data_IF_925732574827
#
_entry.id   IF_925732574827
#
_cell.length_a   1.000
_cell.length_b   1.000
_cell.length_c   1.000
_cell.angle_alpha   90.00
_cell.angle_beta   90.00
_cell.angle_gamma   90.00
#
_symmetry.space_group_name_H-M   'P 1'
#
loop_
_entity.id
_entity.type
_entity.pdbx_description
1 polymer ?
#
# COMPACT_ATOMS: atom_id res chain seq x y z
N UNK A 1 10.99 0.23 -1.95
CA UNK A 1 10.04 0.72 -0.99
C UNK A 1 10.99 0.28 0.39
N UNK A 2 11.20 -1.13 1.13
CA UNK A 2 12.15 -1.44 1.80
C UNK A 2 13.68 -1.58 1.44
N UNK A 3 13.91 -1.76 0.49
CA UNK A 3 15.29 -2.35 -0.65
C UNK A 3 15.34 -0.02 -0.40
N UNK A 4 14.58 0.27 -0.72
CA UNK A 4 14.79 2.10 -0.69
C UNK A 4 15.67 2.60 0.44
N UNK A 5 14.83 2.27 1.64
CA UNK A 5 15.05 2.78 2.85
C UNK A 5 16.82 2.51 3.40
N UNK A 6 16.77 0.88 2.82
CA UNK A 6 18.32 0.74 3.61
C UNK A 6 19.44 1.02 2.17
N UNK A 7 18.92 1.44 1.29
CA UNK A 7 19.79 1.94 0.04
C UNK A 7 19.87 3.65 0.16
N UNK A 8 19.10 4.08 0.49
CA UNK A 8 18.59 5.94 0.32
C UNK A 8 18.51 6.65 -0.56
N UNK A 9 17.76 5.46 -1.48
CA UNK A 9 17.53 5.94 -2.95
C UNK A 9 16.31 5.29 -3.02
N UNK A 10 15.31 6.65 -4.04
CA UNK A 10 14.41 5.93 -4.69
C UNK A 10 14.13 5.00 -5.92
N UNK A 11 13.16 4.21 -6.23
CA UNK A 11 13.24 3.12 -7.42
C UNK A 11 12.08 3.96 -8.09
N UNK A 12 12.56 3.52 -9.52
CA UNK A 12 11.02 4.57 -10.13
C UNK A 12 10.14 2.84 -10.47
N UNK A 13 8.82 2.75 -9.89
CA UNK A 13 7.48 1.96 -9.71
C UNK A 13 7.43 1.60 -10.97
N UNK A 14 7.27 2.27 -12.12
CA UNK A 14 6.76 2.19 -13.50
C UNK A 14 8.08 1.43 -14.43
N UNK A 15 9.05 1.67 -13.82
CA UNK A 15 10.45 1.07 -14.27
C UNK A 15 10.00 -0.62 -13.08
N UNK A 16 10.20 -0.87 -12.30
CA UNK A 16 9.93 -1.94 -11.28
C UNK A 16 8.27 -2.97 -11.98
N UNK A 17 7.21 -2.33 -12.30
CA UNK A 17 6.21 -2.94 -12.84
C UNK A 17 6.46 -3.02 -14.37
N UNK A 18 6.96 -2.16 -15.09
CA UNK A 18 7.37 -2.74 -16.47
C UNK A 18 8.40 -4.25 -16.46
N UNK A 19 9.39 -3.98 -15.52
CA UNK A 19 10.48 -5.40 -15.44
C UNK A 19 9.82 -6.33 -15.02
N UNK A 20 8.58 -6.80 -13.93
CA UNK A 20 8.02 -7.71 -13.97
C UNK A 20 7.01 -7.88 -14.81
N UNK A 21 6.19 -7.27 -15.69
CA UNK A 21 5.20 -7.60 -16.65
C UNK A 21 6.11 -8.24 -17.62
N UNK A 22 6.79 -7.86 -17.71
CA UNK A 22 8.10 -8.43 -19.35
C UNK A 22 8.76 -9.13 -18.49
N UNK A 23 9.30 -9.71 -17.52
CA UNK A 23 9.21 -11.17 -16.52
C UNK A 23 9.23 -12.33 -16.46
N UNK A 24 7.60 -11.92 -16.45
CA UNK A 24 6.60 -12.73 -16.02
C UNK A 24 5.93 -12.89 -17.82
N UNK A 25 5.93 -12.20 -18.42
CA UNK A 25 5.74 -12.71 -20.14
C UNK A 25 6.68 -13.81 -20.41
N UNK A 26 7.88 -13.24 -20.00
CA UNK A 26 8.64 -14.04 -21.10
C UNK A 26 8.94 -15.61 -20.32
N UNK A 27 8.56 -15.78 -18.67
CA UNK A 27 9.01 -16.81 -17.69
C UNK A 27 7.32 -17.71 -18.01
N UNK A 28 6.44 -17.05 -18.24
CA UNK A 28 4.88 -17.94 -18.79
C UNK A 28 5.14 -18.70 -19.97
N UNK A 29 6.31 -18.14 -20.75
CA UNK A 29 6.57 -18.64 -22.60
C UNK A 29 7.24 -20.00 -22.01
N UNK A 30 7.64 -20.17 -20.91
CA UNK A 30 8.78 -21.53 -20.13
C UNK A 30 7.62 -22.59 -19.58
N UNK A 31 6.44 -21.65 -19.17
CA UNK A 31 5.29 -22.49 -18.34
C UNK A 31 5.75 -22.16 -16.69
N UNK A 32 6.46 -20.56 -16.42
CA UNK A 32 6.44 -20.65 -15.18
C UNK A 32 4.77 -19.76 -14.74
N UNK A 33 5.32 -19.99 -12.99
CA UNK A 33 4.60 -19.77 -12.25
C UNK A 33 4.10 -18.00 -12.41
N UNK A 34 3.32 -16.78 -12.04
CA UNK A 34 3.47 -15.85 -11.66
C UNK A 34 3.99 -15.86 -10.53
N UNK A 35 5.83 -14.49 -10.56
CA UNK A 35 6.41 -14.19 -9.67
C UNK A 35 6.58 -12.53 -9.59
N UNK A 36 7.29 -12.53 -8.24
CA UNK A 36 6.92 -11.36 -7.98
C UNK A 36 8.77 -10.93 -7.36
N UNK A 37 8.94 -9.68 -6.98
CA UNK A 37 10.05 -9.58 -6.22
C UNK A 37 10.05 -10.10 -4.42
N UNK A 38 11.37 -10.32 -3.81
CA UNK A 38 11.23 -11.67 -3.42
C UNK A 38 11.80 -10.31 -1.95
N UNK A 39 10.91 -9.39 -0.96
CA UNK A 39 11.31 -8.62 -0.33
C UNK A 39 12.83 -9.12 0.66
N UNK A 40 12.68 -10.32 1.19
CA UNK A 40 13.59 -10.81 2.34
C UNK A 40 14.64 -11.01 1.56
N UNK A 41 14.75 -12.11 0.85
CA UNK A 41 15.94 -12.18 -0.16
C UNK A 41 16.66 -10.59 -0.66
N UNK A 42 16.22 -9.67 -1.27
CA UNK A 42 16.86 -8.34 -1.52
C UNK A 42 17.53 -7.94 -0.28
N UNK A 43 16.65 -7.78 1.12
CA UNK A 43 17.13 -7.08 2.10
C UNK A 43 18.14 -7.83 2.70
N UNK A 44 18.14 -9.17 2.76
CA UNK A 44 19.84 -10.04 2.97
C UNK A 44 20.69 -9.72 2.10
N UNK A 45 20.60 -9.43 0.78
CA UNK A 45 21.65 -9.09 -0.76
C UNK A 45 22.04 -7.96 -0.51
N UNK A 46 21.25 -6.85 0.08
CA UNK A 46 22.08 -5.41 0.37
C UNK A 46 22.53 -5.52 1.83
N UNK A 47 22.13 -6.62 3.22
CA UNK A 47 22.80 -6.20 4.34
C UNK A 47 24.29 -6.98 4.09
N UNK A 48 24.76 -7.87 3.31
CA UNK A 48 25.67 -8.80 2.97
C UNK A 48 26.53 -7.82 1.99
N UNK A 49 25.76 -6.33 1.20
CA UNK A 49 27.40 -5.93 1.07
C UNK A 49 26.75 -5.57 -0.57
N UNK A 50 25.81 -6.48 -1.39
CA UNK A 50 25.67 -6.06 -2.51
C UNK A 50 25.00 -4.87 -3.39
N UNK A 51 25.60 -4.29 -3.94
CA UNK A 51 25.24 -3.06 -4.49
C UNK A 51 24.90 -2.67 -6.33
N UNK A 52 24.72 -4.20 -7.00
CA UNK A 52 24.47 -3.99 -8.35
C UNK A 52 23.57 -4.71 -8.85
N UNK A 53 22.82 -5.03 -9.88
CA UNK A 53 21.74 -5.99 -10.32
C UNK A 53 22.79 -7.64 -10.36
N UNK A 54 23.92 -7.83 -10.79
CA UNK A 54 24.96 -8.87 -10.76
C UNK A 54 24.37 -9.75 -9.79
N UNK A 55 24.07 -9.25 -8.32
CA UNK A 55 23.53 -10.54 -7.40
C UNK A 55 22.44 -11.22 -7.69
N UNK A 56 21.46 -10.62 -8.80
CA UNK A 56 20.19 -11.22 -8.78
C UNK A 56 20.72 -12.42 -10.23
N UNK A 57 21.27 -11.74 -10.93
CA UNK A 57 21.70 -12.62 -11.77
C UNK A 57 22.46 -13.81 -11.52
N UNK A 58 23.78 -13.98 -10.61
CA UNK A 58 24.67 -14.69 -10.74
C UNK A 58 23.30 -16.01 -9.46
N UNK A 59 22.82 -15.21 -8.71
CA UNK A 59 21.55 -16.22 -7.18
C UNK A 59 20.39 -16.63 -8.12
N UNK A 60 20.28 -16.63 -9.58
CA UNK A 60 19.11 -17.04 -10.58
C UNK A 60 20.45 -18.20 -11.57
N UNK A 61 21.69 -18.18 -11.91
CA UNK A 61 22.26 -19.44 -12.39
C UNK A 61 22.53 -20.04 -11.60
N UNK A 62 22.86 -19.93 -10.28
CA UNK A 62 23.37 -20.79 -9.29
C UNK A 62 21.71 -21.57 -8.89
N UNK A 63 21.06 -20.91 -8.77
CA UNK A 63 19.93 -21.96 -8.40
C UNK A 63 19.72 -22.73 -9.57
N UNK A 64 19.35 -22.37 -10.98
CA UNK A 64 19.80 -22.99 -12.13
C UNK A 64 20.56 -23.88 -12.40
N UNK A 65 22.05 -23.72 -11.80
CA UNK A 65 22.77 -24.97 -11.39
C UNK A 65 22.91 -26.14 -10.87
N UNK A 66 21.77 -25.21 -9.86
CA UNK A 66 21.28 -26.28 -8.60
C UNK A 66 20.66 -27.23 -8.85
N UNK A 67 19.60 -26.52 -9.92
CA UNK A 67 18.64 -27.76 -10.23
C UNK A 67 18.18 -28.64 -11.07
N UNK A 68 19.39 -28.17 -12.05
CA UNK A 68 20.52 -29.06 -13.24
C UNK A 68 21.04 -29.99 -12.52
N UNK A 69 21.88 -30.10 -11.89
CA UNK A 69 23.32 -31.15 -11.80
C UNK A 69 22.48 -31.36 -10.37
N UNK A 70 22.18 -31.09 -9.20
CA UNK A 70 21.87 -31.88 -8.10
C UNK A 70 20.53 -32.38 -7.74
N UNK A 71 19.67 -32.49 -9.16
CA UNK A 71 18.65 -32.94 -8.82
C UNK A 71 18.54 -34.26 -8.13
N UNK A 72 19.66 -35.27 -8.57
CA UNK A 72 19.63 -36.19 -7.54
C UNK A 72 19.97 -36.19 -5.95
N UNK A 73 20.41 -35.10 -5.69
CA UNK A 73 20.69 -35.02 -4.33
C UNK A 73 19.43 -34.20 -3.45
N UNK A 74 18.40 -33.75 -4.44
CA UNK A 74 17.42 -32.58 -4.64
C UNK A 74 15.72 -33.94 -4.02
N UNK A 75 16.58 -34.90 -4.47
CA UNK A 75 15.20 -36.16 -4.95
C UNK A 75 15.01 -36.94 -3.73
N UNK A 76 15.45 -37.09 -2.55
CA UNK A 76 15.62 -37.15 -1.02
C UNK A 76 14.97 -36.21 -0.08
N UNK A 77 14.77 -35.20 -0.53
CA UNK A 77 14.29 -34.33 0.38
C UNK A 77 12.93 -34.24 0.97
N UNK A 78 12.56 -34.76 2.28
CA UNK A 78 11.77 -35.11 2.74
C UNK A 78 10.18 -33.90 2.83
N UNK A 79 9.11 -34.31 2.00
CA UNK A 79 8.15 -33.17 2.40
C UNK A 79 7.73 -32.40 3.47
N UNK A 80 8.39 -32.39 4.59
CA UNK A 80 8.05 -33.01 5.82
C UNK A 80 9.02 -31.32 6.11
N UNK A 81 10.03 -31.35 6.12
CA UNK A 81 11.30 -30.39 5.68
C UNK A 81 10.66 -29.67 4.93
N UNK A 82 10.16 -29.21 3.56
CA UNK A 82 9.58 -28.27 2.99
C UNK A 82 8.17 -27.62 3.30
N UNK A 83 7.62 -28.80 4.23
CA UNK A 83 5.65 -28.34 4.68
C UNK A 83 6.71 -27.40 6.00
N UNK A 84 7.74 -27.80 6.88
CA UNK A 84 8.32 -27.41 7.91
C UNK A 84 8.85 -25.59 7.57
N UNK A 85 9.70 -25.76 6.35
CA UNK A 85 10.24 -24.27 5.66
C UNK A 85 8.94 -23.52 5.76
N UNK A 86 8.14 -23.93 4.67
CA UNK A 86 6.67 -23.31 4.03
C UNK A 86 6.22 -22.36 5.76
N UNK A 87 5.85 -23.24 6.74
CA UNK A 87 5.33 -22.96 8.05
C UNK A 87 5.61 -21.49 8.72
N UNK A 88 7.36 -22.23 8.81
CA UNK A 88 8.18 -21.04 9.32
C UNK A 88 8.34 -19.70 8.74
N UNK A 89 8.60 -19.75 7.37
CA UNK A 89 8.40 -18.61 6.40
C UNK A 89 7.09 -17.80 6.50
N UNK A 90 5.89 -18.95 6.29
CA UNK A 90 5.09 -18.10 6.45
C UNK A 90 4.33 -17.08 7.67
N UNK A 91 4.80 -17.58 9.16
CA UNK A 91 4.95 -17.09 10.71
C UNK A 91 5.86 -15.90 10.60
N UNK A 92 6.60 -15.72 9.79
CA UNK A 92 7.84 -14.63 9.81
C UNK A 92 7.58 -13.66 8.85
N UNK A 93 6.50 -13.96 8.00
CA UNK A 93 5.97 -12.67 7.34
C UNK A 93 5.20 -12.30 8.05
N UNK A 94 3.95 -12.56 8.68
CA UNK A 94 3.16 -11.99 9.31
C UNK A 94 3.92 -10.86 10.89
N UNK A 95 3.82 -9.77 10.26
CA UNK A 95 3.81 -8.71 11.49
C UNK A 95 3.01 -8.73 12.82
N UNK A 96 3.46 -9.66 13.94
CA UNK A 96 2.36 -10.12 14.92
C UNK A 96 2.98 -8.32 15.51
N UNK A 97 3.44 -7.62 15.56
CA UNK A 97 3.34 -6.61 16.18
C UNK A 97 2.46 -5.34 16.05
N UNK A 98 1.92 -5.23 14.11
CA UNK A 98 1.19 -4.55 13.59
C UNK A 98 0.07 -5.31 14.23
N UNK A 99 -0.33 -6.68 13.68
CA UNK A 99 -1.44 -7.49 14.43
C UNK A 99 -2.35 -6.91 15.64
N UNK A 100 -1.11 -7.13 16.78
CA UNK A 100 -1.24 -6.58 18.00
C UNK A 100 -1.60 -5.37 18.32
N UNK A 101 -1.04 -4.69 17.66
CA UNK A 101 -1.01 -3.19 18.13
C UNK A 101 -2.32 -2.39 16.97
N UNK A 102 -2.78 -3.19 15.93
CA UNK A 102 -3.96 -2.38 15.31
C UNK A 102 -4.85 -1.96 16.05
N UNK A 103 -5.59 -2.09 16.73
CA UNK A 103 -6.72 -2.25 17.58
C UNK A 103 -6.47 -0.52 18.25
N UNK A 104 -5.08 0.21 18.56
CA UNK A 104 -4.55 1.41 18.97
C UNK A 104 -4.29 2.61 17.82
N UNK A 105 -4.10 1.77 16.42
CA UNK A 105 -4.34 2.55 15.65
C UNK A 105 -6.00 3.39 15.01
N UNK A 106 -7.29 2.28 14.79
CA UNK A 106 -8.26 2.73 14.74
C UNK A 106 -8.77 1.25 14.70
N UNK A 107 -9.94 1.89 15.29
CA UNK A 107 -11.04 0.66 15.63
C UNK A 107 -11.68 0.24 13.97
N UNK A 108 -11.93 1.28 13.07
CA UNK A 108 -12.50 1.06 11.60
C UNK A 108 -11.99 -0.04 11.23
N UNK A 109 -10.35 0.58 11.11
CA UNK A 109 -9.19 -0.12 9.97
C UNK A 109 -9.28 -1.35 10.59
N UNK A 110 -8.57 -1.45 12.17
CA UNK A 110 -8.74 -3.00 12.51
C UNK A 110 -9.84 -3.91 12.38
N UNK A 111 -10.96 -3.34 12.25
CA UNK A 111 -12.37 -4.66 11.59
C UNK A 111 -11.63 -4.81 10.34
N UNK A 112 -11.09 -3.72 9.62
CA UNK A 112 -10.84 -4.40 8.02
C UNK A 112 -9.90 -5.12 8.09
N UNK A 113 -8.73 -5.01 8.52
CA UNK A 113 -7.72 -5.59 8.74
C UNK A 113 -7.67 -7.43 8.85
N UNK A 114 -8.25 -7.22 10.48
CA UNK A 114 -9.26 -8.58 10.63
C UNK A 114 -10.26 -9.45 9.67
N UNK A 115 -10.83 -8.52 9.04
CA UNK A 115 -12.24 -8.83 8.38
C UNK A 115 -11.53 -9.38 7.29
N UNK A 116 -10.30 -8.58 6.15
CA UNK A 116 -9.80 -9.14 5.13
C UNK A 116 -8.75 -10.45 5.53
N UNK A 117 -8.28 -10.66 6.57
CA UNK A 117 -6.98 -11.48 7.00
C UNK A 117 -8.62 -12.46 7.13
N UNK A 118 -8.87 -12.74 8.21
CA UNK A 118 -10.13 -14.12 8.35
C UNK A 118 -10.78 -14.64 6.88
N UNK A 119 -10.90 -13.33 5.75
CA UNK A 119 -11.81 -13.67 4.50
C UNK A 119 -10.98 -14.57 3.77
N UNK A 120 -9.34 -14.08 3.89
CA UNK A 120 -8.30 -14.58 2.89
C UNK A 120 -7.86 -15.93 3.41
N UNK A 121 -8.41 -16.37 4.37
CA UNK A 121 -8.32 -17.61 5.26
C UNK A 121 -9.10 -18.24 5.03
N UNK A 122 -10.54 -18.25 5.43
CA UNK A 122 -11.61 -18.71 5.70
C UNK A 122 -12.70 -19.12 3.71
N UNK A 123 -12.14 -18.11 3.31
CA UNK A 123 -12.82 -18.11 1.64
C UNK A 123 -12.05 -17.89 0.48
N UNK A 124 -11.40 -16.80 0.31
CA UNK A 124 -10.69 -17.19 -0.73
C UNK A 124 -9.62 -15.37 -0.80
N UNK A 125 -8.26 -15.36 -1.41
CA UNK A 125 -7.37 -14.75 -1.42
C UNK A 125 -8.12 -13.25 -2.54
N UNK A 126 -8.81 -13.80 -3.57
CA UNK A 126 -9.05 -12.57 -4.67
C UNK A 126 -10.54 -11.85 -3.92
N UNK A 127 -11.68 -12.77 -3.48
CA UNK A 127 -12.67 -12.48 -2.86
C UNK A 127 -12.25 -11.20 -1.82
N UNK A 128 -11.02 -11.60 -0.71
CA UNK A 128 -10.64 -10.63 0.29
C UNK A 128 -9.84 -9.34 -0.10
N UNK A 129 -9.20 -9.86 -1.15
CA UNK A 129 -8.49 -8.38 -1.65
C UNK A 129 -9.52 -7.33 -2.34
N UNK A 130 -10.70 -8.23 -3.35
CA UNK A 130 -11.58 -7.16 -3.84
C UNK A 130 -12.57 -6.43 -2.72
N UNK A 131 -12.82 -6.94 -1.88
CA UNK A 131 -13.77 -6.47 -0.65
C UNK A 131 -13.06 -5.64 0.42
N UNK A 132 -11.97 -6.20 0.36
CA UNK A 132 -11.26 -4.86 1.14
C UNK A 132 -10.43 -3.94 0.29
N UNK A 133 -9.94 -3.66 -0.82
CA UNK A 133 -9.88 -2.58 -1.39
C UNK A 133 -11.34 -1.50 -1.70
N UNK A 134 -12.30 -2.42 -1.90
CA UNK A 134 -13.76 -1.96 -2.16
C UNK A 134 -14.31 -0.85 -0.74
N UNK A 135 -13.99 -1.94 0.55
CA UNK A 135 -14.40 -0.66 1.74
C UNK A 135 -13.30 0.47 1.50
N UNK A 136 -12.07 -0.19 1.80
CA UNK A 136 -10.84 0.89 1.88
C UNK A 136 -11.68 2.15 0.79
N UNK A 137 -11.68 2.38 -0.61
CA UNK A 137 -11.87 3.23 -1.50
C UNK A 137 -13.64 4.05 -0.83
N UNK A 138 -14.53 3.57 -0.17
CA UNK A 138 -15.43 3.84 0.52
C UNK A 138 -15.34 4.21 1.74
N UNK A 139 -14.36 4.28 2.45
CA UNK A 139 -14.04 4.66 3.66
C UNK A 139 -13.00 5.87 3.01
N UNK A 140 -12.19 6.28 2.52
CA UNK A 140 -11.24 6.93 1.64
C UNK A 140 -12.32 7.99 1.11
N UNK A 141 -13.13 8.00 0.16
CA UNK A 141 -14.31 8.49 -0.04
C UNK A 141 -15.49 9.51 1.18
N UNK A 142 -15.32 8.86 2.33
CA UNK A 142 -16.10 9.51 3.24
C UNK A 142 -15.30 10.24 4.33
N UNK A 143 -13.89 9.93 4.52
CA UNK A 143 -12.80 10.47 4.96
C UNK A 143 -12.86 12.15 3.92
N UNK A 144 -12.76 12.02 2.82
CA UNK A 144 -12.47 12.86 1.71
C UNK A 144 -13.90 14.14 1.80
N UNK A 145 -15.20 13.06 1.97
CA UNK A 145 -16.26 14.15 2.07
C UNK A 145 -16.54 14.81 3.67
N UNK A 146 -16.28 14.26 4.62
CA UNK A 146 -16.04 14.76 5.97
C UNK A 146 -14.98 16.21 6.11
N UNK A 147 -13.82 15.52 5.37
CA UNK A 147 -12.68 17.06 5.35
C UNK A 147 -13.54 18.44 4.39
N UNK A 148 -14.05 17.98 3.10
CA UNK A 148 -14.41 18.87 2.53
C UNK A 148 -15.45 19.73 3.43
N UNK A 149 -17.06 18.60 3.62
CA UNK A 149 -17.64 19.33 4.85
C UNK A 149 -17.22 20.30 5.99
N UNK A 150 -16.20 20.04 6.41
CA UNK A 150 -15.14 20.81 7.63
C UNK A 150 -14.68 22.08 6.81
N UNK A 151 -14.24 21.76 5.70
CA UNK A 151 -13.88 23.23 5.32
C UNK A 151 -14.83 24.32 4.50
N UNK A 152 -15.99 23.70 4.66
CA UNK A 152 -17.54 25.21 4.50
C UNK A 152 -17.79 25.56 5.98
N UNK A 153 -17.20 27.19 5.83
CA UNK A 153 -17.03 28.14 6.89
C UNK A 153 -18.42 28.89 6.51
N UNK A 154 -19.49 29.14 7.15
CA UNK A 154 -20.51 30.10 7.00
C UNK A 154 -19.99 31.25 7.81
N UNK A 155 -19.58 32.35 7.08
CA UNK A 155 -19.15 33.84 7.73
C UNK A 155 -20.13 34.76 8.23
N UNK A 156 -20.93 35.27 8.80
CA UNK A 156 -21.54 36.33 9.70
C UNK A 156 -21.11 37.49 10.04
N UNK A 157 -20.11 37.41 9.87
CA UNK A 157 -19.33 39.13 10.57
C UNK A 157 -17.79 38.69 10.27
N UNK A 158 -17.13 40.03 9.80
CA UNK A 158 -16.42 40.28 8.94
C UNK A 158 -15.02 40.25 9.77
N UNK A 159 -15.36 39.50 11.57
CA UNK A 159 -13.90 39.72 12.18
C UNK A 159 -12.95 38.52 12.32
N UNK A 160 -13.36 37.71 11.31
CA UNK A 160 -12.67 36.52 11.15
C UNK A 160 -11.87 36.61 9.75
N UNK A 161 -10.00 36.67 10.46
CA UNK A 161 -9.03 36.91 9.55
C UNK A 161 -8.69 35.88 8.70
N UNK A 162 -9.67 34.51 8.90
CA UNK A 162 -8.91 32.77 8.35
C UNK A 162 -9.42 33.07 6.82
N UNK A 163 -9.39 34.29 6.30
CA UNK A 163 -10.56 34.08 4.90
C UNK A 163 -10.06 35.19 3.75
N UNK A 164 -9.23 35.29 2.63
CA UNK A 164 -8.91 35.59 1.68
C UNK A 164 -9.56 36.88 0.93
N UNK A 165 -10.52 37.44 2.07
CA UNK A 165 -11.39 38.66 1.79
C UNK A 165 -10.46 39.90 1.91
N UNK A 166 -10.39 40.82 0.41
CA UNK A 166 -9.62 41.77 0.48
C UNK A 166 -10.17 42.88 1.38
N UNK A 167 -9.27 44.38 1.72
CA UNK A 167 -9.82 45.28 3.06
C UNK A 167 -11.35 45.71 2.12
N UNK A 168 -10.98 46.32 1.03
CA UNK A 168 -12.69 46.61 0.23
C UNK A 168 -13.60 45.35 0.44
N UNK A 169 -13.74 44.33 0.59
CA UNK A 169 -14.61 43.40 0.14
C UNK A 169 -14.92 43.24 1.72
N UNK A 170 -14.41 43.49 2.49
CA UNK A 170 -14.66 43.00 3.99
C UNK A 170 -15.60 44.62 4.35
N UNK A 171 -15.54 45.72 4.34
CA UNK A 171 -15.39 46.90 4.52
C UNK A 171 -17.53 47.30 3.71
N UNK A 172 -17.74 46.41 2.57
CA UNK A 172 -18.68 46.09 1.49
C UNK A 172 -19.57 45.01 2.49
N UNK A 173 -19.24 43.67 3.30
CA UNK A 173 -19.79 43.00 3.82
C UNK A 173 -20.49 43.50 5.11
N UNK A 174 -19.56 44.55 6.25
CA UNK A 174 -19.73 45.05 7.34
C UNK A 174 -21.31 46.49 6.67
N UNK A 175 -20.57 46.75 5.70
CA UNK A 175 -22.31 47.66 5.62
C UNK A 175 -23.41 47.23 5.11
N UNK A 176 -23.20 45.90 4.78
CA UNK A 176 -24.60 45.03 4.29
C UNK A 176 -25.56 44.71 5.46
N UNK A 177 -24.66 44.90 7.18
CA UNK A 177 -25.25 44.81 7.84
C UNK A 177 -25.94 43.46 8.40
N UNK A 178 -25.31 42.46 8.29
CA UNK A 178 -26.57 40.96 7.91
C UNK A 178 -27.60 40.85 6.89
N UNK A 179 -27.88 41.55 5.82
CA UNK A 179 -28.71 40.96 4.61
C UNK A 179 -27.59 40.38 3.81
N UNK A 180 -26.44 40.24 3.83
CA UNK A 180 -25.87 39.27 3.22
C UNK A 180 -24.96 38.40 3.92
N UNK A 181 -24.94 36.98 3.34
CA UNK A 181 -24.22 36.19 3.70
C UNK A 181 -23.53 35.73 2.56
N UNK A 182 -22.23 35.77 3.59
CA UNK A 182 -20.93 34.65 2.48
C UNK A 182 -20.57 33.47 2.42
N UNK A 183 -20.77 32.50 1.84
CA UNK A 183 -20.04 31.26 1.70
C UNK A 183 -18.79 30.92 1.30
N UNK A 184 -17.76 30.66 1.81
CA UNK A 184 -16.78 29.97 1.52
C UNK A 184 -16.29 28.82 1.72
N UNK A 185 -16.50 28.33 0.54
CA UNK A 185 -16.52 26.97 -0.09
C UNK A 185 -14.53 26.79 -0.43
N UNK A 186 -13.86 25.92 0.28
CA UNK A 186 -12.50 25.90 0.13
C UNK A 186 -12.53 23.61 0.67
N UNK A 187 -12.06 23.47 -0.87
CA UNK A 187 -11.40 21.98 -0.81
C UNK A 187 -11.72 21.73 -1.92
N UNK A 188 -11.26 19.99 -2.21
CA UNK A 188 -11.82 19.43 -3.61
C UNK A 188 -13.51 19.58 -3.83
N UNK A 189 -13.85 19.85 -4.24
CA UNK A 189 -15.59 19.38 -4.89
C UNK A 189 -15.71 18.07 -5.58
N UNK A 190 -15.96 17.09 -4.61
CA UNK A 190 -16.50 15.45 -4.96
C UNK A 190 -17.76 15.47 -4.86
N UNK A 191 -18.27 15.23 -6.32
CA UNK A 191 -20.15 14.80 -5.85
C UNK A 191 -20.09 13.24 -5.54
N UNK A 192 -19.18 13.10 -4.58
CA UNK A 192 -19.23 11.34 -4.36
C UNK A 192 -20.49 10.75 -3.11
N UNK A 193 -21.14 11.93 -2.00
CA UNK A 193 -22.33 11.70 -1.16
C UNK A 193 -23.13 12.88 -1.68
N UNK A 194 -24.44 12.41 -1.71
CA UNK A 194 -25.57 13.45 -1.51
C UNK A 194 -26.44 13.14 -0.26
#
# INVERSE_FOLDING_TARGET
>A
VIGDSLTRKEHDSDKELRGQGLANMISGLFGALPGAGATMGTVTNIQVGARSPLSGVVRALVLALVVLVAGGLTEPIPMAVLAGIAVYVGFNILDWSFIQRAHKVSFSGMAIMYGVMLLTVFVDLIVAVGLGVFVSNIMIIERLSREQARQVKAISDADEDDVPLTDSERGLLDRANGRVLFFYLSGPMIFSVS
#
